data_IF_644713571942
#
_entry.id   IF_644713571942
#
_cell.length_a   1.000
_cell.length_b   1.000
_cell.length_c   1.000
_cell.angle_alpha   90.00
_cell.angle_beta   90.00
_cell.angle_gamma   90.00
#
_symmetry.space_group_name_H-M   'P 1'
#
loop_
_entity.id
_entity.type
_entity.pdbx_description
1 polymer ?
#
# COMPACT_ATOMS: atom_id res chain seq x y z
N UNK A 1 -3.79 -5.58 15.33
CA UNK A 1 -3.65 -6.88 14.34
C UNK A 1 -4.72 -7.56 14.21
N UNK A 2 -4.43 -8.34 13.01
CA UNK A 2 -5.61 -9.15 13.16
C UNK A 2 -4.89 -10.48 13.79
N UNK A 3 -6.35 -11.32 14.35
CA UNK A 3 -6.28 -12.57 14.94
C UNK A 3 -7.25 -13.31 14.92
N UNK A 4 -7.15 -14.94 14.17
CA UNK A 4 -8.07 -16.04 13.80
C UNK A 4 -7.91 -16.97 13.86
N UNK A 5 -8.32 -17.94 14.15
CA UNK A 5 -8.60 -19.48 13.71
C UNK A 5 -8.45 -19.68 12.39
N UNK A 6 -7.67 -20.74 12.03
CA UNK A 6 -7.45 -21.87 10.70
C UNK A 6 -8.03 -22.94 11.30
N UNK A 7 -9.60 -22.74 10.41
CA UNK A 7 -9.91 -24.03 10.31
C UNK A 7 -10.14 -25.38 9.18
N UNK A 8 -9.58 -26.22 9.32
CA UNK A 8 -9.23 -27.47 8.40
C UNK A 8 -10.05 -28.42 8.51
N UNK A 9 -10.69 -28.61 7.26
CA UNK A 9 -11.87 -29.77 7.57
C UNK A 9 -12.92 -29.85 8.63
N UNK A 10 -13.23 -28.83 9.02
CA UNK A 10 -14.21 -28.51 10.30
C UNK A 10 -13.57 -28.28 11.98
N UNK A 11 -12.71 -29.13 11.66
CA UNK A 11 -11.40 -28.75 12.94
C UNK A 11 -10.47 -27.43 13.38
N UNK A 12 -10.70 -26.77 14.49
CA UNK A 12 -9.35 -25.70 14.62
C UNK A 12 -7.99 -26.17 14.14
N UNK A 13 -7.39 -25.70 13.10
CA UNK A 13 -5.78 -26.19 12.94
C UNK A 13 -4.86 -25.72 13.59
N UNK A 14 -5.10 -24.27 13.98
CA UNK A 14 -3.80 -23.27 14.19
C UNK A 14 -4.91 -21.83 14.72
N UNK A 15 -3.98 -21.15 15.48
CA UNK A 15 -4.83 -19.44 16.37
C UNK A 15 -3.07 -18.65 15.54
N UNK A 16 -3.93 -17.67 14.62
CA UNK A 16 -2.90 -17.10 14.02
C UNK A 16 -3.02 -15.14 14.53
N UNK A 17 -2.00 -15.38 14.91
CA UNK A 17 -2.00 -13.56 15.46
C UNK A 17 -0.66 -13.05 14.68
N UNK A 18 -1.36 -11.83 13.53
CA UNK A 18 -0.07 -11.79 12.19
C UNK A 18 0.23 -10.18 13.49
N UNK A 19 1.28 -9.55 12.67
CA UNK A 19 2.05 -8.64 13.04
C UNK A 19 2.07 -7.51 12.10
N UNK A 20 1.06 -8.30 11.17
CA UNK A 20 0.78 -7.23 9.76
C UNK A 20 -0.40 -6.94 9.33
N UNK A 21 -0.80 -5.44 9.18
CA UNK A 21 -2.51 -5.11 9.47
C UNK A 21 -3.34 -5.63 8.19
N UNK A 22 -4.60 -5.57 7.75
CA UNK A 22 -5.27 -5.41 6.74
C UNK A 22 -6.03 -6.59 6.35
N UNK A 23 -7.28 -6.97 5.85
CA UNK A 23 -7.72 -8.62 5.95
C UNK A 23 -7.13 -8.94 4.56
N UNK A 24 -6.68 -8.59 3.68
CA UNK A 24 -5.64 -9.05 2.91
C UNK A 24 -4.50 -10.07 3.05
N UNK A 25 -4.06 -9.56 4.01
CA UNK A 25 -2.67 -10.39 5.21
C UNK A 25 -3.73 -10.93 5.68
N UNK A 26 -4.65 -11.39 6.17
CA UNK A 26 -5.79 -12.71 6.65
C UNK A 26 -5.17 -13.84 4.99
N UNK A 27 -5.56 -13.07 4.31
CA UNK A 27 -5.94 -14.06 3.21
C UNK A 27 -4.65 -14.42 2.72
N UNK A 28 -3.89 -13.90 2.71
CA UNK A 28 -2.40 -14.37 2.65
C UNK A 28 -1.75 -15.32 3.62
N UNK A 29 -2.18 -15.10 4.84
CA UNK A 29 -1.53 -16.53 5.95
C UNK A 29 -2.61 -17.13 6.01
N UNK A 30 -4.06 -17.14 5.29
CA UNK A 30 -4.35 -18.31 5.22
C UNK A 30 -3.79 -19.43 4.29
N UNK A 31 -3.30 -18.57 2.66
CA UNK A 31 -3.06 -19.03 1.55
C UNK A 31 -1.37 -20.07 2.17
N UNK A 32 -0.99 -19.30 2.52
CA UNK A 32 0.87 -20.03 3.91
C UNK A 32 -0.01 -21.00 4.49
N UNK A 33 -0.98 -20.97 5.36
CA UNK A 33 -1.38 -21.70 6.27
C UNK A 33 -1.86 -23.27 5.42
N UNK A 34 -2.50 -23.14 4.19
CA UNK A 34 -3.18 -24.19 3.60
C UNK A 34 -1.95 -24.70 2.48
N UNK A 35 -0.74 -23.94 2.47
CA UNK A 35 0.22 -24.67 1.90
C UNK A 35 1.20 -25.68 2.62
N UNK A 36 0.77 -25.10 4.09
CA UNK A 36 2.01 -25.49 5.20
C UNK A 36 1.05 -27.04 5.60
N UNK A 37 -0.24 -26.86 5.72
CA UNK A 37 -0.97 -27.94 5.63
C UNK A 37 -0.98 -29.00 4.24
N UNK A 38 -0.88 -28.87 3.25
CA UNK A 38 -0.76 -29.99 2.22
C UNK A 38 0.65 -30.09 2.19
N UNK A 39 1.49 -29.33 2.78
CA UNK A 39 2.90 -29.65 3.25
C UNK A 39 3.28 -30.67 4.36
N UNK A 40 2.21 -30.93 4.88
CA UNK A 40 1.99 -31.66 6.54
C UNK A 40 3.34 -30.78 7.66
N UNK A 41 3.18 -30.03 7.22
CA UNK A 41 3.96 -29.00 8.33
C UNK A 41 2.63 -28.99 9.80
N UNK A 42 3.42 -29.03 11.38
CA UNK A 42 2.37 -28.85 12.14
C UNK A 42 1.90 -27.26 12.38
N UNK A 43 1.11 -27.75 13.17
CA UNK A 43 0.30 -26.16 13.39
C UNK A 43 1.02 -25.36 14.19
N UNK A 44 1.88 -25.35 15.06
CA UNK A 44 2.97 -24.47 15.80
C UNK A 44 3.68 -24.21 14.72
N UNK A 45 4.39 -24.77 13.98
CA UNK A 45 5.37 -24.23 12.78
C UNK A 45 4.20 -23.25 11.75
N UNK A 46 3.22 -23.45 11.74
CA UNK A 46 2.03 -22.14 11.09
C UNK A 46 2.01 -20.91 12.36
N UNK A 47 1.46 -21.18 13.47
CA UNK A 47 1.51 -20.26 14.52
C UNK A 47 2.81 -19.20 14.79
N UNK A 48 4.06 -20.08 14.58
CA UNK A 48 5.66 -19.51 15.04
C UNK A 48 5.37 -18.77 13.98
N UNK A 49 5.44 -19.32 12.67
CA UNK A 49 5.85 -18.62 11.33
C UNK A 49 4.99 -17.26 10.53
N UNK A 50 4.15 -17.47 11.40
CA UNK A 50 3.06 -16.55 10.59
C UNK A 50 3.09 -14.94 11.93
N UNK A 51 3.71 -15.49 13.04
CA UNK A 51 3.55 -14.73 14.21
C UNK A 51 5.07 -13.72 14.13
N UNK A 52 6.01 -14.68 13.79
CA UNK A 52 7.30 -14.20 13.21
C UNK A 52 6.98 -13.07 12.17
N UNK A 53 6.42 -13.26 11.09
CA UNK A 53 6.01 -12.21 10.05
C UNK A 53 5.85 -10.64 10.37
N UNK A 54 6.83 -9.99 10.07
CA UNK A 54 6.49 -8.54 10.36
C UNK A 54 6.39 -7.68 8.96
N UNK A 55 6.28 -8.69 7.64
CA UNK A 55 6.16 -8.35 6.27
C UNK A 55 6.99 -8.16 5.29
N UNK A 56 6.91 -7.80 4.18
CA UNK A 56 7.70 -8.06 3.84
C UNK A 56 8.23 -6.21 3.05
N UNK A 57 9.59 -6.06 2.54
CA UNK A 57 9.75 -4.92 2.24
C UNK A 57 9.38 -4.46 1.16
N UNK A 58 9.17 -2.70 1.57
CA UNK A 58 7.90 -2.15 0.85
C UNK A 58 6.81 -2.64 0.66
N UNK A 59 5.97 -3.23 1.95
CA UNK A 59 4.35 -3.79 2.30
C UNK A 59 4.45 -3.30 3.13
N UNK A 60 3.93 -1.98 2.96
CA UNK A 60 3.42 -1.34 4.80
C UNK A 60 4.41 -1.01 5.23
N UNK A 61 5.33 -1.11 5.13
CA UNK A 61 7.17 -0.97 5.66
C UNK A 61 7.40 0.49 6.40
N UNK A 62 6.89 0.26 7.51
CA UNK A 62 7.43 1.95 8.16
C UNK A 62 9.22 2.35 8.14
N UNK A 63 9.44 3.15 7.24
CA UNK A 63 10.72 4.23 6.66
C UNK A 63 10.99 5.11 8.38
N UNK A 64 10.47 5.00 9.02
CA UNK A 64 10.35 6.13 10.21
C UNK A 64 9.72 7.41 10.37
N UNK A 65 10.04 8.74 11.34
CA UNK A 65 9.04 9.77 11.48
C UNK A 65 9.51 10.84 11.02
N UNK A 66 8.88 11.61 10.22
CA UNK A 66 9.14 13.09 9.76
C UNK A 66 8.24 14.36 10.33
N UNK A 67 8.58 15.58 11.40
CA UNK A 67 8.17 16.72 11.65
C UNK A 67 7.01 15.49 12.80
N UNK A 68 6.98 14.50 13.16
CA UNK A 68 5.57 13.79 14.31
C UNK A 68 4.98 13.25 12.91
N UNK A 69 5.24 13.05 11.56
CA UNK A 69 4.54 12.06 11.04
C UNK A 69 4.89 11.08 10.85
N UNK A 70 4.19 9.86 10.76
CA UNK A 70 4.46 8.86 10.42
C UNK A 70 4.60 7.99 8.90
N UNK A 71 6.46 7.28 8.55
CA UNK A 71 6.32 7.55 6.93
C UNK A 71 6.80 5.85 6.54
N UNK A 72 5.48 5.40 5.86
CA UNK A 72 5.59 4.00 5.12
C UNK A 72 5.54 3.65 3.83
N UNK A 73 5.95 2.88 3.51
CA UNK A 73 6.31 2.64 1.85
C UNK A 73 5.36 0.89 1.07
N UNK A 74 4.64 1.38 0.50
CA UNK A 74 4.22 0.88 -0.14
C UNK A 74 4.10 0.15 -1.60
N UNK A 75 4.35 -0.72 -1.94
CA UNK A 75 4.51 -1.26 -3.34
C UNK A 75 2.90 -1.48 -4.43
N UNK A 76 2.52 -0.87 -3.59
CA UNK A 76 0.66 -0.73 -4.35
C UNK A 76 0.85 0.04 -5.86
N UNK A 77 0.75 -0.76 -6.78
CA UNK A 77 0.62 -0.10 -8.17
C UNK A 77 -0.81 -0.37 -8.93
N UNK A 78 -1.92 -1.11 -8.30
CA UNK A 78 -2.82 -1.15 -9.34
C UNK A 78 -4.13 -0.37 -8.03
N UNK A 79 -4.99 -0.11 -8.55
CA UNK A 79 -5.86 0.17 -8.12
C UNK A 79 -6.93 -1.02 -6.53
N UNK A 80 -7.22 -2.01 -7.15
CA UNK A 80 -7.09 -2.61 -5.90
C UNK A 80 -6.53 -2.70 -4.92
N UNK A 81 -4.55 -3.08 -4.81
CA UNK A 81 -4.21 -3.08 -3.92
C UNK A 81 -4.05 -1.77 -3.25
N UNK A 82 -4.21 -0.19 -3.90
CA UNK A 82 -4.48 0.83 -3.37
C UNK A 82 -5.94 0.73 -2.36
N UNK A 83 -6.83 0.67 -2.77
CA UNK A 83 -8.46 0.20 -2.11
C UNK A 83 -7.60 -0.64 -0.68
N UNK A 84 -7.30 -1.78 -0.86
CA UNK A 84 -6.55 -2.32 0.25
C UNK A 84 -6.11 -1.79 1.17
N UNK A 85 -5.05 -0.85 0.78
CA UNK A 85 -4.00 -0.44 1.59
C UNK A 85 -4.69 0.65 2.55
N UNK A 86 -6.16 1.52 1.08
CA UNK A 86 -6.34 2.58 2.37
C UNK A 86 -7.15 1.81 3.63
N UNK A 87 -8.31 1.08 3.03
CA UNK A 87 -8.83 0.29 3.84
C UNK A 87 -7.98 0.20 4.83
N UNK A 88 -7.01 -0.75 5.20
CA UNK A 88 -5.92 -1.24 6.32
C UNK A 88 -5.52 -0.02 7.09
N UNK A 89 -5.35 0.66 6.52
CA UNK A 89 -4.88 2.60 7.20
C UNK A 89 -6.25 3.43 7.69
N UNK A 90 -6.97 3.19 7.42
CA UNK A 90 -8.48 4.30 7.74
C UNK A 90 -8.41 4.05 9.07
N UNK A 91 -8.56 2.65 10.23
CA UNK A 91 -8.59 2.57 11.30
C UNK A 91 -7.50 2.51 12.28
N UNK A 92 -6.33 3.18 11.99
CA UNK A 92 -4.95 3.13 12.44
C UNK A 92 -4.99 4.86 13.67
N UNK A 93 -6.29 5.44 13.24
CA UNK A 93 -6.12 6.25 14.52
C UNK A 93 -5.26 7.66 13.99
N UNK A 94 -4.80 7.83 12.52
CA UNK A 94 -4.27 9.22 12.03
C UNK A 94 -4.91 9.97 11.52
N UNK A 95 -4.76 11.68 12.33
CA UNK A 95 -5.41 12.66 11.53
C UNK A 95 -5.75 12.87 10.48
N UNK A 96 -4.26 12.53 9.60
CA UNK A 96 -4.50 12.92 8.04
C UNK A 96 -3.40 11.95 7.13
N UNK A 97 -4.32 11.14 6.19
CA UNK A 97 -3.15 10.08 5.18
C UNK A 97 -3.30 11.13 3.67
N UNK A 98 -1.86 11.29 4.14
CA UNK A 98 -1.14 12.04 2.87
C UNK A 98 -0.56 10.59 1.68
N UNK A 99 -1.23 10.17 0.73
CA UNK A 99 -0.36 9.45 -0.21
C UNK A 99 -0.03 10.31 -1.41
N UNK A 100 1.81 10.07 -0.99
CA UNK A 100 2.33 9.79 -2.39
C UNK A 100 2.81 9.04 -3.64
N UNK A 101 2.18 9.24 -4.45
CA UNK A 101 1.81 7.95 -5.68
C UNK A 101 2.53 8.22 -7.05
N UNK A 102 3.50 7.08 -7.41
CA UNK A 102 4.11 6.81 -8.13
C UNK A 102 3.63 5.92 -8.93
N UNK A 103 2.42 6.00 -9.82
CA UNK A 103 1.61 5.82 -11.25
C UNK A 103 3.13 4.62 -12.13
N UNK A 104 2.68 3.36 -12.26
CA UNK A 104 3.65 2.45 -13.21
C UNK A 104 3.41 2.01 -14.32
N UNK A 105 4.45 2.02 -15.02
CA UNK A 105 4.02 2.09 -16.95
C UNK A 105 2.69 2.66 -17.24
N UNK A 106 3.27 3.38 -18.49
CA UNK A 106 1.70 4.17 -19.19
C UNK A 106 0.55 3.45 -19.58
N UNK A 107 0.75 2.05 -20.14
CA UNK A 107 -0.01 1.41 -20.44
C UNK A 107 -1.39 1.39 -18.96
N UNK A 108 -0.74 0.74 -17.94
CA UNK A 108 -1.09 0.57 -17.14
C UNK A 108 -1.88 1.50 -16.80
N UNK A 109 -1.48 2.68 -16.13
CA UNK A 109 -2.38 4.60 -16.02
C UNK A 109 -3.30 4.61 -17.22
N UNK A 110 -3.32 4.43 -18.45
CA UNK A 110 -4.16 4.73 -19.25
C UNK A 110 -5.02 3.49 -19.38
N UNK A 111 -5.10 2.32 -19.34
CA UNK A 111 -5.95 1.44 -18.90
C UNK A 111 -6.79 1.31 -17.65
N UNK A 112 -6.23 1.74 -16.06
CA UNK A 112 -7.06 2.21 -15.24
C UNK A 112 -7.29 3.48 -14.92
N UNK A 113 -7.20 4.29 -15.75
CA UNK A 113 -7.49 5.60 -15.61
C UNK A 113 -8.26 5.58 -14.99
N UNK A 114 -9.62 6.22 -14.74
CA UNK A 114 -10.63 5.84 -14.02
C UNK A 114 -10.87 5.26 -12.74
N UNK A 115 -10.18 4.05 -12.50
CA UNK A 115 -10.39 3.23 -11.50
C UNK A 115 -8.82 3.75 -10.56
N UNK A 116 -7.51 4.45 -11.24
CA UNK A 116 -7.38 5.43 -10.15
C UNK A 116 -7.59 6.71 -9.78
N UNK A 117 -8.88 7.49 -10.52
CA UNK A 117 -8.80 8.38 -9.95
C UNK A 117 -9.89 8.50 -9.30
N UNK A 118 -10.46 7.11 -8.78
CA UNK A 118 -11.79 6.67 -7.61
C UNK A 118 -10.87 6.55 -6.61
N UNK A 119 -10.13 5.87 -7.02
CA UNK A 119 -9.28 5.05 -5.16
C UNK A 119 -8.28 6.09 -4.77
N UNK A 120 -7.90 7.24 -5.73
CA UNK A 120 -7.02 8.39 -5.18
C UNK A 120 -7.42 9.39 -4.17
N UNK A 121 -9.32 9.58 -4.10
CA UNK A 121 -9.93 10.07 -3.82
C UNK A 121 -10.25 9.87 -2.31
N UNK A 122 -9.38 8.95 -2.20
CA UNK A 122 -9.96 8.08 -0.24
C UNK A 122 -8.77 8.97 0.58
N UNK A 123 -7.01 9.10 0.06
CA UNK A 123 -6.42 9.72 1.07
C UNK A 123 -7.27 11.53 1.48
N UNK A 124 -6.60 11.75 2.60
CA UNK A 124 -7.19 13.59 2.52
C UNK A 124 -6.08 14.30 1.60
N UNK A 125 -5.07 13.92 0.97
CA UNK A 125 -4.62 14.19 0.18
C UNK A 125 -3.41 13.37 -0.85
N UNK A 126 -4.36 13.52 -2.33
CA UNK A 126 -2.82 12.84 -3.25
C UNK A 126 -1.70 13.73 -3.84
N UNK A 127 -0.71 13.27 -3.45
CA UNK A 127 0.51 13.56 -4.31
C UNK A 127 0.56 12.65 -5.31
N UNK A 128 0.79 13.55 -6.65
CA UNK A 128 1.13 12.26 -7.90
C UNK A 128 2.44 13.06 -8.18
N UNK A 129 3.56 11.75 -8.35
CA UNK A 129 4.67 11.47 -9.08
C UNK A 129 4.50 11.48 -10.38
N UNK A 130 5.49 12.04 -11.08
CA UNK A 130 5.26 11.63 -12.76
C UNK A 130 5.39 10.02 -12.83
N UNK A 131 4.42 9.44 -14.14
CA UNK A 131 4.94 7.46 -14.25
C UNK A 131 6.00 7.49 -14.22
N UNK A 132 6.29 6.34 -13.62
CA UNK A 132 7.44 5.64 -13.92
C UNK A 132 7.09 4.76 -15.36
N UNK A 133 7.87 4.89 -15.71
CA UNK A 133 7.96 4.23 -17.32
C UNK A 133 8.29 2.44 -17.04
N UNK A 134 9.60 2.32 -16.46
CA UNK A 134 9.93 0.98 -16.72
C UNK A 134 10.56 0.83 -17.79
N UNK A 135 10.02 -0.03 -18.55
CA UNK A 135 10.64 -0.09 -20.14
C UNK A 135 9.39 0.37 -21.17
N UNK A 136 8.64 0.91 -20.94
CA UNK A 136 7.75 1.34 -21.66
C UNK A 136 8.35 3.08 -22.15
N UNK A 137 8.25 3.52 -23.67
CA UNK A 137 8.01 4.87 -23.83
C UNK A 137 6.49 5.58 -23.94
N UNK A 138 6.32 6.34 -23.74
CA UNK A 138 5.07 6.89 -23.58
C UNK A 138 4.73 7.31 -25.15
N UNK A 139 3.67 6.36 -25.74
CA UNK A 139 3.30 6.19 -27.02
C UNK A 139 1.40 6.84 -26.46
N UNK A 140 1.35 7.19 -25.63
CA UNK A 140 -0.44 7.24 -25.01
C UNK A 140 -0.42 8.77 -24.75
N UNK A 141 0.24 9.57 -24.96
CA UNK A 141 -0.19 10.86 -24.65
C UNK A 141 -0.50 10.95 -23.07
N UNK A 142 -0.20 10.60 -22.21
CA UNK A 142 -0.71 9.97 -20.74
C UNK A 142 0.34 10.63 -19.51
N UNK A 143 -0.47 11.07 -18.56
CA UNK A 143 0.86 11.79 -17.96
C UNK A 143 -0.22 11.80 -16.22
N UNK A 144 0.58 11.68 -15.19
CA UNK A 144 0.32 11.91 -13.13
C UNK A 144 -0.77 13.49 -13.46
N UNK A 145 0.06 14.03 -14.73
CA UNK A 145 -1.00 15.51 -14.19
C UNK A 145 -2.30 15.32 -14.29
N UNK A 146 -2.59 14.23 -16.10
CA UNK A 146 -3.97 14.25 -16.27
C UNK A 146 -5.09 13.51 -14.98
N UNK A 147 -4.41 12.53 -14.18
CA UNK A 147 -4.86 12.02 -12.97
C UNK A 147 -5.05 13.26 -12.03
N UNK A 148 -4.23 13.67 -11.87
CA UNK A 148 -4.47 14.77 -10.60
C UNK A 148 -5.37 15.44 -11.29
N UNK A 149 -5.51 16.07 -12.46
CA UNK A 149 -6.76 17.40 -12.87
C UNK A 149 -8.17 16.71 -12.69
N UNK A 150 -8.45 15.15 -12.52
CA UNK A 150 -9.67 14.70 -12.48
C UNK A 150 -9.77 14.30 -10.41
N UNK A 151 -8.40 14.32 -9.65
CA UNK A 151 -8.76 13.67 -8.10
C UNK A 151 -8.66 15.46 -7.60
N UNK A 152 -10.19 15.85 -7.24
CA UNK A 152 -10.19 17.18 -6.62
C UNK A 152 -9.21 17.74 -5.11
N UNK A 153 -7.98 18.35 -5.11
CA UNK A 153 -7.76 18.85 -4.01
C UNK A 153 -6.17 18.21 -4.00
N UNK A 154 -5.88 17.49 -4.95
CA UNK A 154 -4.67 16.64 -5.35
C UNK A 154 -3.40 17.79 -6.01
N UNK A 155 -2.32 17.29 -5.47
CA UNK A 155 -1.20 17.96 -6.29
C UNK A 155 -0.19 16.93 -7.34
N UNK A 156 0.21 17.87 -8.12
CA UNK A 156 1.16 17.06 -9.12
C UNK A 156 2.55 17.46 -9.18
N UNK A 157 3.39 16.67 -9.22
CA UNK A 157 5.14 17.12 -8.76
C UNK A 157 5.55 16.03 -9.84
N UNK A 158 5.99 17.07 -10.79
CA UNK A 158 6.93 16.36 -11.71
C UNK A 158 8.22 15.13 -11.93
N UNK A 159 8.73 15.72 -10.35
CA UNK A 159 9.66 15.21 -9.74
C UNK A 159 9.84 14.58 -8.44
N UNK A 160 10.56 13.74 -8.06
CA UNK A 160 10.34 12.95 -6.96
C UNK A 160 10.99 14.01 -5.53
N UNK A 161 12.04 15.27 -6.26
CA UNK A 161 12.22 16.49 -5.29
C UNK A 161 11.12 16.89 -5.08
N UNK A 162 10.41 17.24 -6.48
CA UNK A 162 9.05 18.09 -5.46
C UNK A 162 8.08 17.36 -4.91
N UNK A 163 7.85 16.32 -5.11
CA UNK A 163 7.72 15.63 -4.13
C UNK A 163 7.69 15.46 -2.72
N UNK A 164 9.28 15.37 -2.46
CA UNK A 164 9.85 15.71 -1.32
C UNK A 164 10.09 16.93 -0.44
N UNK A 165 9.85 18.21 -1.59
CA UNK A 165 9.99 19.20 -0.88
C UNK A 165 8.27 19.54 -0.60
N UNK A 166 7.48 19.40 -1.44
CA UNK A 166 6.58 19.57 -0.89
C UNK A 166 5.99 18.80 0.87
N UNK A 167 6.03 17.45 0.57
CA UNK A 167 6.09 16.77 2.07
C UNK A 167 6.58 17.07 3.17
N UNK A 168 8.00 17.54 3.08
CA UNK A 168 8.98 18.65 3.88
C UNK A 168 7.94 20.07 4.43
N UNK A 169 7.02 20.69 3.31
CA UNK A 169 6.48 21.65 3.82
C UNK A 169 4.96 21.50 4.10
N UNK A 170 4.52 20.70 4.31
CA UNK A 170 2.94 20.17 4.35
C UNK A 170 3.31 19.16 5.57
N UNK A 171 4.26 17.99 5.97
CA UNK A 171 3.99 17.43 7.23
C UNK A 171 3.50 17.92 8.58
N UNK A 172 2.65 17.45 9.42
CA UNK A 172 2.53 17.42 10.74
C UNK A 172 2.48 16.72 11.49
N UNK A 173 2.43 16.38 12.68
CA UNK A 173 2.44 15.25 13.69
C UNK A 173 0.37 14.83 13.87
N UNK A 174 0.76 13.86 13.74
CA UNK A 174 -0.74 13.15 13.56
C UNK A 174 -1.02 12.45 12.35
N UNK A 175 -0.09 12.93 11.13
CA UNK A 175 0.03 12.81 9.71
C UNK A 175 0.14 11.13 9.75
N UNK A 176 -0.17 10.27 8.49
CA UNK A 176 0.24 8.98 8.31
C UNK A 176 0.67 9.31 6.74
N UNK A 177 2.04 9.71 6.23
CA UNK A 177 2.44 10.00 5.03
C UNK A 177 2.85 8.51 4.38
N UNK A 178 2.27 7.83 2.91
CA UNK A 178 2.55 6.95 2.46
C UNK A 178 3.10 7.21 1.14
N UNK A 179 4.03 6.64 0.89
CA UNK A 179 4.90 6.57 -0.46
C UNK A 179 4.64 5.48 -1.31
N UNK A 180 3.93 5.24 -2.40
CA UNK A 180 3.19 3.91 -2.94
C UNK A 180 3.93 4.31 -4.47
N UNK A 181 4.28 3.01 -4.71
CA UNK A 181 4.55 2.47 -6.40
C UNK A 181 5.23 1.50 -6.45
N UNK A 182 5.76 1.06 -7.95
CA UNK A 182 6.57 0.06 -7.88
C UNK A 182 7.55 0.70 -8.33
N UNK A 183 7.93 2.11 -8.77
CA UNK A 183 8.79 2.55 -9.23
C UNK A 183 9.87 3.04 -8.13
N UNK A 184 10.23 4.31 -7.81
CA UNK A 184 11.37 4.46 -7.19
C UNK A 184 11.38 5.44 -5.83
N UNK A 185 9.88 6.24 -5.88
CA UNK A 185 9.68 6.87 -4.94
C UNK A 185 9.68 6.68 -3.27
N UNK A 186 10.36 5.22 -3.14
CA UNK A 186 10.74 4.96 -1.92
C UNK A 186 11.67 5.89 -1.23
#
# INVERSE_FOLDING_TARGET
MPAFDVICRGEKFAHVELQVPGVHNVKNALAAAASAIALHFPAAAVEEGLAAFHGAGRRFEHKGSFHGAEVYDDYAHHPGELQALFSAVKGMGYERIICAFQPHTYTRTKALFSDFVQVLREPDLAILAEIYAARETDTLGISSRDLAEQIPGSRYCATLEEVTALLREIARPGDLILTVGAGDIY
#
